data_IF_509694945932
#
_entry.id   IF_509694945932
#
_cell.length_a   1.000
_cell.length_b   1.000
_cell.length_c   1.000
_cell.angle_alpha   90.00
_cell.angle_beta   90.00
_cell.angle_gamma   90.00
#
_symmetry.space_group_name_H-M   'P 1'
#
loop_
_entity.id
_entity.type
_entity.pdbx_description
1 polymer ?
#
# COMPACT_ATOMS: atom_id res chain seq x y z
N UNK A 1 3.52 -25.70 14.86
CA UNK A 1 2.36 -25.89 14.86
C UNK A 1 1.37 -25.20 15.60
N UNK A 2 0.88 -24.39 15.11
CA UNK A 2 -0.03 -23.42 15.88
C UNK A 2 -1.32 -23.98 15.33
N UNK A 3 -1.85 -24.63 16.77
CA UNK A 3 -3.31 -25.65 16.22
C UNK A 3 -4.13 -24.26 17.41
N UNK A 4 -4.72 -23.32 16.49
CA UNK A 4 -5.98 -22.78 17.19
C UNK A 4 -6.79 -23.90 17.11
N UNK A 5 -6.88 -24.23 18.80
CA UNK A 5 -8.18 -24.99 19.19
C UNK A 5 -9.43 -24.50 18.91
N UNK A 6 -10.67 -25.08 18.46
CA UNK A 6 -12.10 -24.12 17.93
C UNK A 6 -12.48 -23.27 18.91
N UNK A 7 -11.31 -22.85 19.49
CA UNK A 7 -12.14 -21.85 20.48
C UNK A 7 -12.47 -20.41 19.85
N UNK A 8 -13.95 -19.64 20.01
CA UNK A 8 -14.30 -18.60 19.31
C UNK A 8 -12.95 -17.49 19.31
N UNK A 9 -12.88 -17.04 18.20
CA UNK A 9 -11.74 -15.59 18.16
C UNK A 9 -12.19 -14.73 18.63
N UNK A 10 -11.58 -13.82 19.08
CA UNK A 10 -12.63 -12.76 20.19
C UNK A 10 -12.89 -11.25 18.72
N UNK A 11 -13.84 -11.15 19.34
CA UNK A 11 -14.19 -9.86 18.35
C UNK A 11 -14.20 -8.46 19.02
N UNK A 12 -14.10 -7.52 17.88
CA UNK A 12 -14.13 -6.40 18.73
C UNK A 12 -15.22 -5.87 19.55
N UNK A 13 -15.21 -5.44 20.92
CA UNK A 13 -16.80 -4.93 21.56
C UNK A 13 -17.26 -4.37 20.73
N UNK A 14 -18.67 -4.67 21.09
CA UNK A 14 -20.06 -3.96 20.48
C UNK A 14 -19.55 -2.30 20.55
N UNK A 15 -18.96 -2.00 21.27
CA UNK A 15 -19.05 -0.82 21.60
C UNK A 15 -17.90 0.22 20.63
N UNK A 16 -17.09 -0.61 20.47
CA UNK A 16 -16.14 -0.19 19.34
C UNK A 16 -17.06 0.31 18.08
N UNK A 17 -18.07 -0.21 17.55
CA UNK A 17 -18.71 -0.54 16.63
C UNK A 17 -20.08 0.83 16.72
N UNK A 18 -20.35 0.85 17.84
CA UNK A 18 -21.07 1.87 18.28
C UNK A 18 -20.74 3.64 18.67
N UNK A 19 -19.47 3.69 18.94
CA UNK A 19 -18.99 4.74 18.41
C UNK A 19 -17.85 5.60 17.11
N UNK A 20 -18.20 4.49 16.42
CA UNK A 20 -17.21 4.67 15.06
C UNK A 20 -18.19 5.74 14.23
N UNK A 21 -17.49 6.66 13.90
CA UNK A 21 -18.19 8.05 13.03
C UNK A 21 -19.36 7.43 12.11
N UNK A 22 -20.15 8.01 11.66
CA UNK A 22 -20.97 7.53 10.21
C UNK A 22 -20.58 7.31 9.36
N UNK A 23 -19.84 7.56 8.77
CA UNK A 23 -18.86 7.21 7.57
C UNK A 23 -18.63 5.53 7.67
N UNK A 24 -17.72 5.00 8.75
CA UNK A 24 -17.53 3.18 8.87
C UNK A 24 -18.48 3.32 9.13
N UNK A 25 -19.71 3.58 9.84
CA UNK A 25 -20.77 2.88 9.95
C UNK A 25 -21.65 2.65 8.70
N UNK A 26 -21.37 3.00 7.91
CA UNK A 26 -22.12 3.01 6.53
C UNK A 26 -21.40 1.93 5.99
N UNK A 27 -19.99 1.75 5.74
CA UNK A 27 -18.92 1.02 5.01
C UNK A 27 -19.34 -0.60 5.84
N UNK A 28 -20.00 -0.78 6.79
CA UNK A 28 -20.03 -2.00 7.70
C UNK A 28 -21.05 -2.63 7.74
N UNK A 29 -22.36 -1.47 7.06
CA UNK A 29 -23.58 -1.79 7.19
C UNK A 29 -24.15 -2.86 6.36
N UNK A 30 -23.47 -3.53 5.47
CA UNK A 30 -23.66 -4.51 4.75
C UNK A 30 -23.14 -6.21 5.18
N UNK A 31 -22.04 -5.90 6.52
CA UNK A 31 -21.50 -7.20 7.32
C UNK A 31 -22.44 -7.69 7.77
N UNK A 32 -22.68 -9.40 7.43
CA UNK A 32 -23.87 -10.31 7.48
C UNK A 32 -23.14 -11.14 8.78
N UNK A 33 -21.75 -11.15 9.51
CA UNK A 33 -21.33 -11.81 10.70
C UNK A 33 -20.12 -11.02 11.11
N UNK A 34 -20.23 -11.31 12.90
CA UNK A 34 -18.69 -10.44 13.66
C UNK A 34 -17.55 -10.13 13.12
N UNK A 35 -17.15 -11.38 12.30
CA UNK A 35 -16.05 -11.91 11.97
C UNK A 35 -15.85 -10.79 10.17
N UNK A 36 -17.07 -10.72 9.27
CA UNK A 36 -17.04 -10.31 8.64
C UNK A 36 -16.87 -8.37 8.99
N UNK A 37 -17.81 -7.88 10.15
CA UNK A 37 -17.42 -7.05 10.72
C UNK A 37 -16.09 -6.20 11.18
N UNK A 38 -15.33 -6.96 11.49
CA UNK A 38 -14.35 -7.04 12.15
C UNK A 38 -13.15 -6.99 10.95
N UNK A 39 -12.86 -7.95 10.52
CA UNK A 39 -12.08 -7.90 9.07
C UNK A 39 -12.41 -6.64 8.22
N UNK A 40 -13.52 -6.51 7.94
CA UNK A 40 -13.74 -5.39 6.71
C UNK A 40 -13.59 -3.69 7.75
N UNK A 41 -13.85 -3.73 9.20
CA UNK A 41 -13.48 -2.46 10.11
C UNK A 41 -11.89 -2.34 9.91
N UNK A 42 -10.76 -3.28 10.24
CA UNK A 42 -10.10 -3.16 10.14
C UNK A 42 -9.05 -3.04 8.71
N UNK A 43 -9.60 -3.63 7.46
CA UNK A 43 -9.68 -3.54 6.09
C UNK A 43 -9.65 -2.26 5.62
N UNK A 44 -10.93 -1.69 6.15
CA UNK A 44 -11.27 -0.06 5.86
C UNK A 44 -10.11 0.94 6.68
N UNK A 45 -9.77 0.48 7.60
CA UNK A 45 -8.32 1.34 8.29
C UNK A 45 -7.26 1.28 7.50
N UNK A 46 -7.02 -0.04 7.53
CA UNK A 46 -5.73 -0.04 6.63
C UNK A 46 -5.37 0.41 5.66
N UNK A 47 -6.94 0.34 4.21
CA UNK A 47 -6.37 1.26 3.52
C UNK A 47 -6.74 2.71 3.39
N UNK A 48 -7.33 3.03 4.36
CA UNK A 48 -7.29 4.56 4.93
C UNK A 48 -6.28 4.95 5.35
N UNK A 49 -5.67 4.26 6.01
CA UNK A 49 -4.27 4.58 6.99
C UNK A 49 -3.44 5.42 5.41
N UNK A 50 -3.11 4.26 4.18
CA UNK A 50 -2.60 5.01 3.29
C UNK A 50 -2.47 6.61 2.69
N UNK A 51 -3.74 6.85 3.33
CA UNK A 51 -4.18 8.59 2.60
C UNK A 51 -3.88 9.43 3.91
N UNK A 52 -3.09 9.09 5.07
CA UNK A 52 -3.04 10.13 6.09
C UNK A 52 -1.72 10.05 6.38
N UNK A 53 -1.21 10.98 5.19
CA UNK A 53 0.50 11.11 4.89
C UNK A 53 0.95 12.62 5.76
N UNK A 54 -0.27 13.34 6.68
CA UNK A 54 -0.14 14.54 7.02
C UNK A 54 -0.28 14.45 8.35
N UNK A 55 -0.70 12.91 8.53
CA UNK A 55 -0.93 12.65 10.31
C UNK A 55 0.39 11.81 11.01
N UNK A 56 1.04 12.68 11.75
CA UNK A 56 1.65 12.34 12.75
C UNK A 56 1.86 12.34 14.23
N UNK A 57 1.78 11.25 14.64
CA UNK A 57 2.08 11.01 16.03
C UNK A 57 3.22 10.67 16.65
N UNK A 58 3.87 10.49 17.73
CA UNK A 58 5.11 10.67 18.60
C UNK A 58 5.00 9.26 19.12
N UNK A 59 6.13 8.43 19.22
CA UNK A 59 6.08 6.89 20.14
C UNK A 59 7.28 7.02 20.29
N UNK A 60 7.74 7.02 21.38
CA UNK A 60 9.12 6.94 22.27
C UNK A 60 10.69 7.85 21.36
N UNK A 61 9.76 9.08 21.70
CA UNK A 61 10.33 10.39 20.84
C UNK A 61 10.39 10.16 19.41
N UNK A 62 10.33 8.65 18.38
CA UNK A 62 10.28 9.17 16.72
C UNK A 62 8.73 9.72 16.48
N UNK A 63 9.01 10.05 15.76
CA UNK A 63 7.36 10.58 14.36
C UNK A 63 6.74 9.16 13.72
N UNK A 64 5.80 8.73 14.15
CA UNK A 64 5.04 7.91 13.33
C UNK A 64 3.90 8.14 12.88
N UNK A 65 3.44 7.69 11.53
CA UNK A 65 2.48 7.80 10.64
C UNK A 65 1.92 6.40 10.75
N UNK A 66 0.57 7.17 11.08
CA UNK A 66 -0.91 5.76 11.03
C UNK A 66 -0.90 4.63 10.17
N UNK A 67 0.13 4.19 9.37
CA UNK A 67 0.81 3.37 8.51
C UNK A 67 0.16 1.71 8.91
N UNK A 68 -0.60 0.78 8.50
CA UNK A 68 -1.72 -0.30 9.60
C UNK A 68 -1.24 -1.35 8.43
N UNK A 69 -0.46 -1.84 8.96
CA UNK A 69 -0.61 -3.77 8.56
C UNK A 69 -1.41 -4.39 8.85
N UNK A 70 -2.45 -4.82 7.72
CA UNK A 70 -3.31 -6.14 8.08
C UNK A 70 -3.43 -6.77 7.24
N UNK A 71 -3.56 -8.16 7.94
CA UNK A 71 -3.35 -9.31 6.91
C UNK A 71 -4.47 -10.67 7.44
N UNK A 72 -5.39 -10.66 6.55
CA UNK A 72 -6.50 -11.79 6.93
C UNK A 72 -6.36 -13.21 6.18
N UNK A 73 -6.25 -14.02 7.94
CA UNK A 73 -5.99 -15.29 7.08
C UNK A 73 -7.27 -16.22 7.47
N UNK A 74 -7.83 -16.76 6.29
CA UNK A 74 -9.25 -17.82 6.32
C UNK A 74 -9.29 -18.66 5.08
N UNK A 75 -9.51 -19.54 5.47
CA UNK A 75 -9.81 -21.15 4.41
C UNK A 75 -10.53 -20.42 3.16
N UNK A 76 -10.12 -21.22 2.33
CA UNK A 76 -10.70 -20.79 1.10
C UNK A 76 -12.35 -21.10 0.67
N UNK A 77 -13.50 -19.62 0.67
CA UNK A 77 -15.00 -19.48 1.23
C UNK A 77 -15.25 -18.95 1.86
N UNK A 78 -14.46 -18.79 2.99
CA UNK A 78 -14.83 -18.24 3.75
C UNK A 78 -15.07 -16.65 3.96
N UNK A 79 -15.55 -15.88 3.04
CA UNK A 79 -15.85 -14.45 2.76
C UNK A 79 -14.72 -13.24 2.33
N UNK A 80 -13.33 -14.18 2.76
CA UNK A 80 -12.45 -12.89 2.81
C UNK A 80 -12.23 -12.17 1.71
N UNK A 81 -13.06 -12.49 0.58
CA UNK A 81 -13.03 -11.39 -0.58
C UNK A 81 -13.98 -10.63 -0.81
N UNK A 82 -14.87 -10.07 0.79
CA UNK A 82 -15.48 -8.71 0.97
C UNK A 82 -14.10 -8.07 1.20
N UNK A 83 -13.43 -7.82 1.41
CA UNK A 83 -12.20 -7.06 1.97
C UNK A 83 -11.82 -6.45 0.43
N UNK A 84 -12.05 -6.98 -0.75
CA UNK A 84 -11.74 -6.01 -2.22
C UNK A 84 -12.62 -4.74 -1.72
N UNK A 85 -13.80 -4.57 -1.43
CA UNK A 85 -14.25 -3.43 -1.02
C UNK A 85 -13.77 -2.24 -0.36
N UNK A 86 -12.99 -2.58 0.83
CA UNK A 86 -12.34 -1.68 1.40
C UNK A 86 -11.01 -0.79 0.34
N UNK A 87 -10.35 -1.31 -0.33
CA UNK A 87 -9.93 -0.76 -2.01
C UNK A 87 -10.61 -0.05 -1.93
N UNK A 88 -11.85 0.28 -2.81
CA UNK A 88 -12.84 1.09 -3.15
C UNK A 88 -13.06 2.43 -2.36
N UNK A 89 -12.70 2.52 -1.22
CA UNK A 89 -12.52 3.79 -0.58
C UNK A 89 -11.56 4.34 -1.12
N UNK A 90 -10.42 4.21 -1.02
CA UNK A 90 -9.23 4.59 -1.50
C UNK A 90 -9.01 5.02 -3.18
N UNK A 91 -9.95 4.32 -3.64
CA UNK A 91 -9.45 4.27 -5.35
C UNK A 91 -9.99 5.21 -6.01
N UNK A 92 -10.80 6.43 -5.97
CA UNK A 92 -11.07 7.67 -6.11
C UNK A 92 -9.41 8.66 -6.12
N UNK A 93 -9.04 7.87 -5.38
CA UNK A 93 -7.56 8.76 -4.81
C UNK A 93 -6.44 8.39 -5.71
N UNK A 94 -6.58 7.03 -5.83
CA UNK A 94 -5.46 6.52 -6.36
C UNK A 94 -5.43 6.89 -8.14
N UNK A 95 -7.02 6.92 -8.63
CA UNK A 95 -7.18 7.36 -10.30
C UNK A 95 -7.09 8.90 -10.51
N UNK A 96 -7.42 9.87 -9.35
CA UNK A 96 -7.17 10.91 -9.55
C UNK A 96 -5.31 11.18 -9.35
N UNK A 97 -4.81 11.06 -8.62
CA UNK A 97 -3.19 10.74 -8.80
C UNK A 97 -2.66 10.45 -10.01
N UNK A 98 -3.05 9.10 -10.36
CA UNK A 98 -2.84 8.71 -11.48
C UNK A 98 -2.96 9.53 -12.89
N UNK A 99 -4.13 10.17 -13.12
CA UNK A 99 -4.91 11.12 -13.92
C UNK A 99 -3.90 12.31 -13.94
N UNK A 100 -4.02 12.93 -12.64
CA UNK A 100 -2.95 14.55 -13.00
C UNK A 100 -1.68 13.97 -13.20
N UNK A 101 -0.78 12.54 -13.05
CA UNK A 101 0.41 12.34 -13.21
C UNK A 101 0.39 11.87 -14.70
N UNK A 102 -0.22 11.32 -15.38
CA UNK A 102 -0.30 10.83 -16.57
C UNK A 102 -0.83 12.22 -17.54
N UNK A 103 -1.40 13.34 -17.11
CA UNK A 103 -1.72 14.44 -17.74
C UNK A 103 -0.05 15.57 -17.62
N UNK A 104 0.45 15.75 -16.68
CA UNK A 104 2.02 16.33 -16.21
C UNK A 104 2.94 15.20 -17.52
N UNK A 105 3.10 13.80 -17.38
CA UNK A 105 3.98 13.38 -18.44
C UNK A 105 3.49 13.80 -20.01
N UNK A 106 2.54 13.84 -19.95
CA UNK A 106 2.11 13.96 -21.53
C UNK A 106 2.36 15.53 -22.27
N UNK A 107 1.56 16.33 -21.13
CA UNK A 107 2.79 17.77 -21.12
C UNK A 107 4.04 18.30 -21.55
N UNK A 108 4.85 17.56 -20.38
CA UNK A 108 6.10 17.14 -20.65
C UNK A 108 6.75 16.84 -22.10
N UNK A 109 6.05 15.26 -22.58
CA UNK A 109 6.58 15.14 -23.63
C UNK A 109 6.16 15.88 -24.86
N UNK A 110 5.19 16.57 -24.93
CA UNK A 110 4.72 17.65 -25.90
C UNK A 110 5.55 19.25 -25.80
N UNK A 111 6.14 19.68 -24.33
CA UNK A 111 6.60 21.01 -24.57
C UNK A 111 8.12 20.45 -24.93
N UNK A 112 8.75 18.66 -24.56
CA UNK A 112 10.43 18.52 -24.93
C UNK A 112 10.32 18.52 -26.86
N UNK A 113 9.31 18.12 -27.52
CA UNK A 113 9.12 18.00 -28.72
C UNK A 113 9.43 19.14 -29.12
N UNK A 114 8.45 20.52 -28.74
CA UNK A 114 8.52 21.74 -29.38
C UNK A 114 9.96 22.24 -29.00
N UNK A 115 10.58 22.11 -27.93
CA UNK A 115 12.07 22.53 -27.69
C UNK A 115 13.10 22.09 -28.52
N UNK A 116 12.91 20.57 -29.27
CA UNK A 116 13.93 19.75 -30.31
C UNK A 116 13.81 20.68 -31.82
N UNK A 117 12.58 21.51 -31.84
CA UNK A 117 12.39 22.21 -33.21
C UNK A 117 13.19 23.56 -33.14
N UNK A 118 13.36 24.56 -31.92
CA UNK A 118 14.11 25.62 -31.87
C UNK A 118 15.23 25.13 -30.95
N UNK A 119 16.05 26.39 -31.44
CA UNK A 119 17.52 26.43 -30.78
C UNK A 119 17.80 26.91 -29.33
N UNK A 120 17.06 26.32 -28.21
CA UNK A 120 16.79 26.69 -27.10
C UNK A 120 16.91 25.54 -26.03
N UNK A 121 18.05 25.96 -25.61
CA UNK A 121 18.70 24.50 -24.66
C UNK A 121 18.83 24.58 -23.09
N UNK A 122 17.31 25.47 -23.04
CA UNK A 122 17.11 26.14 -21.78
C UNK A 122 15.67 25.82 -20.85
N UNK A 123 15.30 24.35 -20.61
CA UNK A 123 14.96 23.96 -19.45
C UNK A 123 15.44 23.03 -19.13
N UNK A 124 16.09 22.74 -18.02
CA UNK A 124 16.33 21.07 -16.89
C UNK A 124 15.14 21.41 -15.91
N UNK A 125 14.05 20.47 -17.14
CA UNK A 125 12.60 20.48 -16.20
C UNK A 125 12.72 18.49 -15.68
N UNK A 126 12.50 18.34 -14.30
CA UNK A 126 12.56 17.49 -14.17
C UNK A 126 11.35 16.27 -14.45
N UNK A 127 11.92 15.03 -15.50
CA UNK A 127 10.73 14.25 -16.03
C UNK A 127 9.42 14.08 -14.70
N UNK A 128 8.31 14.21 -14.91
CA UNK A 128 7.51 13.81 -14.29
C UNK A 128 7.50 12.39 -14.06
N UNK A 129 6.93 12.12 -13.13
CA UNK A 129 7.18 10.43 -12.34
C UNK A 129 5.30 10.25 -12.31
N UNK A 130 4.81 8.77 -13.22
CA UNK A 130 3.45 7.81 -13.08
C UNK A 130 3.97 7.95 -11.48
N UNK A 131 2.65 8.44 -10.77
CA UNK A 131 2.44 8.84 -9.35
C UNK A 131 0.50 7.89 -9.28
N UNK A 132 1.05 6.79 -7.97
CA UNK A 132 -0.06 5.63 -8.10
C UNK A 132 -0.14 5.31 -6.76
N UNK A 133 -1.59 5.21 -5.87
CA UNK A 133 -1.61 5.04 -4.77
C UNK A 133 -1.33 3.27 -4.31
N UNK A 134 -1.70 2.55 -4.98
CA UNK A 134 -1.23 1.21 -5.37
C UNK A 134 -0.13 0.79 -5.92
N UNK A 135 0.50 0.16 -4.93
CA UNK A 135 1.74 -0.80 -5.72
C UNK A 135 1.05 -2.12 -5.79
N UNK A 136 1.31 -2.46 -7.12
CA UNK A 136 1.13 -4.08 -7.24
C UNK A 136 2.08 -5.15 -6.66
N UNK A 137 1.27 -6.64 -5.89
CA UNK A 137 1.84 -7.42 -5.31
C UNK A 137 3.18 -8.33 -6.45
N UNK A 138 3.13 -8.17 -7.74
CA UNK A 138 3.35 -8.71 -8.69
C UNK A 138 5.06 -7.39 -9.42
N UNK A 139 4.91 -6.46 -8.70
CA UNK A 139 6.55 -5.62 -8.86
C UNK A 139 7.67 -6.31 -8.36
N UNK A 140 8.98 -5.97 -9.09
CA UNK A 140 10.16 -5.86 -8.67
C UNK A 140 10.51 -5.38 -7.26
N UNK A 141 11.54 -5.95 -6.44
CA UNK A 141 12.12 -5.05 -5.46
C UNK A 141 11.69 -3.58 -6.06
N UNK A 142 12.75 -3.56 -6.75
CA UNK A 142 13.36 -1.81 -7.33
C UNK A 142 11.71 -0.84 -8.14
N UNK A 143 11.01 -1.35 -8.62
CA UNK A 143 9.83 -1.13 -9.05
C UNK A 143 8.68 -0.54 -7.93
N UNK A 144 8.94 -1.34 -6.65
CA UNK A 144 8.56 -0.95 -5.32
C UNK A 144 8.91 0.45 -5.08
N UNK A 145 10.49 0.39 -4.73
CA UNK A 145 11.02 1.22 -4.50
C UNK A 145 11.04 2.66 -4.80
N UNK A 146 11.30 2.11 -6.66
CA UNK A 146 10.96 3.50 -7.35
C UNK A 146 9.82 4.19 -7.54
N UNK A 147 8.46 3.10 -7.66
CA UNK A 147 7.30 3.78 -6.82
C UNK A 147 7.21 4.57 -5.61
N UNK A 148 7.10 4.00 -4.56
CA UNK A 148 7.36 4.53 -3.17
C UNK A 148 7.83 6.23 -3.24
N UNK A 149 9.18 6.28 -4.37
CA UNK A 149 9.97 7.47 -4.06
C UNK A 149 9.50 8.60 -5.37
N UNK A 150 8.60 7.99 -6.27
CA UNK A 150 7.67 8.81 -6.92
C UNK A 150 6.71 9.36 -6.65
N UNK A 151 6.11 8.65 -5.60
CA UNK A 151 4.89 8.92 -4.89
C UNK A 151 5.20 9.68 -3.60
N UNK A 152 6.46 9.95 -2.98
CA UNK A 152 7.05 10.90 -2.10
C UNK A 152 6.84 10.12 -1.17
N UNK A 153 7.50 8.55 -1.16
CA UNK A 153 7.19 7.77 0.36
C UNK A 153 6.27 7.13 0.90
N UNK A 154 4.65 7.55 0.09
CA UNK A 154 3.54 6.97 0.20
C UNK A 154 2.62 5.89 -0.83
N UNK A 155 2.46 4.64 -0.12
CA UNK A 155 1.56 3.62 -0.94
C UNK A 155 1.19 2.76 -0.27
N UNK A 156 0.40 1.97 -0.91
CA UNK A 156 -0.76 1.16 -0.47
C UNK A 156 -0.48 -0.60 -1.15
N UNK A 157 0.17 -1.28 -0.41
CA UNK A 157 0.30 -2.97 -0.86
C UNK A 157 -0.97 -3.59 -0.83
N UNK A 158 -1.73 -3.98 -1.73
CA UNK A 158 -3.39 -4.16 -1.29
C UNK A 158 -3.30 -5.69 -2.30
N UNK A 159 -3.70 -6.77 -1.57
CA UNK A 159 -4.04 -8.03 -2.36
C UNK A 159 -4.89 -8.91 -1.76
N UNK A 160 -5.93 -9.24 -2.34
CA UNK A 160 -6.68 -10.56 -1.70
C UNK A 160 -6.48 -11.92 -1.93
N UNK A 161 -4.98 -12.09 -2.60
CA UNK A 161 -4.66 -13.33 -2.53
C UNK A 161 -3.25 -13.14 -2.61
N UNK A 162 -2.66 -13.70 -1.13
CA UNK A 162 -1.23 -13.23 -1.09
C UNK A 162 -0.41 -14.39 -2.22
N UNK A 163 -0.65 -15.13 -2.39
CA UNK A 163 -0.11 -16.14 -3.68
C UNK A 163 1.21 -15.33 -4.38
N UNK A 164 1.00 -14.30 -4.70
CA UNK A 164 1.74 -13.24 -6.00
C UNK A 164 2.82 -12.73 -5.27
N UNK A 165 2.75 -12.19 -3.69
CA UNK A 165 3.55 -11.75 -2.21
C UNK A 165 4.51 -12.86 -2.56
N UNK A 166 3.60 -13.76 -1.78
CA UNK A 166 4.48 -15.16 -1.67
C UNK A 166 5.58 -15.51 -2.72
N UNK A 167 5.35 -15.37 -4.18
CA UNK A 167 6.10 -15.28 -5.43
C UNK A 167 7.14 -14.34 -5.22
N UNK A 168 6.51 -12.91 -4.94
CA UNK A 168 7.68 -12.09 -4.92
C UNK A 168 8.79 -12.31 -3.86
N UNK A 169 8.07 -12.57 -2.76
CA UNK A 169 9.53 -13.06 -1.40
C UNK A 169 10.31 -13.85 -1.54
N UNK A 170 9.91 -14.86 -2.49
CA UNK A 170 10.61 -15.83 -2.97
C UNK A 170 11.82 -15.38 -4.26
N UNK A 171 11.51 -14.43 -4.72
CA UNK A 171 12.27 -14.12 -6.12
C UNK A 171 13.40 -13.53 -5.40
N UNK A 172 14.53 -14.13 -6.67
CA UNK A 172 16.17 -14.31 -6.44
C UNK A 172 16.43 -12.77 -6.63
N UNK A 173 15.72 -11.88 -6.82
CA UNK A 173 16.24 -10.73 -7.24
C UNK A 173 16.05 -9.22 -6.56
N UNK A 174 15.81 -9.74 -4.87
CA UNK A 174 15.74 -8.76 -3.92
C UNK A 174 14.90 -9.33 -2.51
N UNK A 175 15.24 -8.96 -1.69
CA UNK A 175 14.19 -8.96 -0.68
C UNK A 175 13.56 -8.47 -0.40
N UNK A 176 12.11 -8.31 -1.21
CA UNK A 176 10.84 -7.60 -0.40
C UNK A 176 10.20 -7.46 0.97
N UNK A 177 10.86 -8.99 1.81
CA UNK A 177 10.46 -8.60 2.74
C UNK A 177 11.06 -6.96 3.88
N UNK A 178 12.59 -6.93 3.52
CA UNK A 178 13.08 -6.08 3.77
C UNK A 178 12.21 -4.42 3.47
N UNK A 179 11.93 -4.75 2.56
CA UNK A 179 11.25 -3.34 2.29
C UNK A 179 9.75 -3.17 2.85
N UNK A 180 9.19 -4.30 3.39
CA UNK A 180 8.03 -4.65 4.18
C UNK A 180 8.27 -4.48 5.79
N UNK A 181 9.57 -4.83 6.08
CA UNK A 181 9.92 -4.05 7.20
C UNK A 181 10.55 -3.04 7.71
N UNK A 182 10.90 -2.30 6.73
CA UNK A 182 11.52 -0.92 7.12
C UNK A 182 10.52 -0.19 6.46
N UNK A 183 9.96 -0.42 5.37
CA UNK A 183 8.09 0.56 5.35
C UNK A 183 7.66 0.62 7.01
N UNK A 184 7.62 -0.57 7.50
CA UNK A 184 6.70 -1.04 8.82
C UNK A 184 7.21 -0.08 10.32
N UNK A 185 8.55 0.19 9.87
CA UNK A 185 9.21 1.06 10.94
C UNK A 185 9.35 2.57 10.61
N UNK A 186 9.29 2.92 9.62
CA UNK A 186 9.49 3.85 8.80
C UNK A 186 10.96 4.50 8.91
N UNK A 187 11.93 2.74 8.67
CA UNK A 187 13.38 2.75 8.52
C UNK A 187 13.34 3.67 7.22
N UNK A 188 14.87 4.45 6.86
CA UNK A 188 15.05 4.67 5.21
C UNK A 188 15.06 3.53 4.43
N UNK A 189 14.75 3.58 3.34
CA UNK A 189 14.51 2.50 1.70
C UNK A 189 15.50 3.14 1.08
N UNK A 190 16.15 2.70 0.39
CA UNK A 190 17.49 2.78 -0.35
C UNK A 190 17.57 1.87 -1.31
N UNK A 191 18.08 2.34 -2.49
CA UNK A 191 18.02 1.62 -3.70
C UNK A 191 19.17 2.28 -4.97
N UNK A 192 20.53 1.28 -5.06
CA UNK A 192 21.37 1.76 -5.69
C UNK A 192 21.82 0.52 -6.92
N UNK A 193 21.70 1.43 -8.00
CA UNK A 193 21.87 0.27 -9.42
C UNK A 193 23.08 1.14 -10.14
N UNK A 194 24.03 0.16 -10.28
CA UNK A 194 25.18 0.62 -11.62
C UNK A 194 24.98 0.96 -12.73
N UNK A 195 23.73 0.09 -12.95
CA UNK A 195 23.26 0.05 -14.39
C UNK A 195 22.79 1.49 -15.21
N UNK A 196 21.75 2.14 -14.74
CA UNK A 196 21.49 3.17 -14.86
C UNK A 196 22.28 4.66 -14.35
N UNK A 197 22.88 4.48 -13.06
CA UNK A 197 23.72 5.20 -12.03
C UNK A 197 22.32 5.91 -11.31
N UNK A 198 20.88 5.17 -11.18
CA UNK A 198 20.29 5.19 -10.52
C UNK A 198 20.43 4.79 -8.83
N UNK A 199 20.30 6.39 -8.17
CA UNK A 199 20.73 5.89 -6.84
C UNK A 199 18.88 7.01 -6.50
N UNK A 200 18.15 6.40 -4.93
CA UNK A 200 17.35 6.74 -4.73
C UNK A 200 17.00 6.64 -3.09
N UNK A 201 16.88 7.39 -2.61
CA UNK A 201 16.79 7.36 -0.66
C UNK A 201 15.00 7.66 -0.63
N UNK A 202 14.28 6.77 0.37
CA UNK A 202 12.85 7.31 1.05
C UNK A 202 13.55 7.23 2.45
N UNK A 203 13.79 8.61 3.09
CA UNK A 203 13.86 8.56 4.25
C UNK A 203 12.60 8.49 5.19
N UNK A 204 11.97 8.37 5.09
CA UNK A 204 10.50 8.38 5.49
C UNK A 204 9.40 7.63 5.12
N UNK A 205 9.64 6.11 4.81
CA UNK A 205 8.24 5.76 4.08
C UNK A 205 6.98 5.27 4.46
N UNK A 206 6.13 5.86 4.07
CA UNK A 206 4.90 5.87 4.61
C UNK A 206 4.17 4.98 3.55
N UNK A 207 3.96 3.52 4.23
CA UNK A 207 3.88 2.24 3.21
C UNK A 207 2.38 1.23 4.30
N UNK A 208 1.25 1.18 3.97
CA UNK A 208 0.67 1.05 4.28
C UNK A 208 0.12 -0.84 3.75
N UNK A 209 -0.04 -1.73 4.40
CA UNK A 209 -0.15 -3.18 3.53
C UNK A 209 -1.79 -3.71 4.08
N UNK A 210 -2.60 -3.64 3.21
CA UNK A 210 -3.78 -4.95 3.51
C UNK A 210 -3.67 -5.75 2.59
N UNK A 211 -4.00 -7.23 2.66
CA UNK A 211 -3.36 -8.79 2.36
C UNK A 211 -4.62 -9.67 2.54
N UNK A 212 -5.17 -10.15 2.17
CA UNK A 212 -5.49 -11.88 2.66
C UNK A 212 -4.53 -13.50 2.22
N UNK A 213 -5.00 -14.09 2.56
CA UNK A 213 -4.30 -15.40 2.17
C UNK A 213 -5.50 -16.60 2.93
N UNK A 214 -4.74 -17.79 2.73
CA UNK A 214 -5.10 -18.82 3.35
C UNK A 214 -3.86 -19.68 4.14
N UNK A 215 -4.32 -20.44 5.05
CA UNK A 215 -3.33 -20.65 6.33
C UNK A 215 -1.91 -21.46 5.41
N UNK A 216 -2.23 -22.16 4.36
CA UNK A 216 -1.14 -22.43 3.89
C UNK A 216 -0.32 -21.47 2.64
N UNK A 217 -0.74 -20.28 2.50
CA UNK A 217 -0.02 -19.65 1.58
C UNK A 217 0.85 -19.18 2.95
N UNK A 218 0.14 -18.84 3.87
CA UNK A 218 1.13 -17.70 4.93
C UNK A 218 2.22 -18.34 5.02
N UNK A 219 2.07 -20.19 5.42
CA UNK A 219 3.37 -20.76 5.72
C UNK A 219 4.40 -20.84 4.57
N UNK A 220 3.99 -19.94 3.00
CA UNK A 220 4.98 -19.88 2.41
C UNK A 220 5.48 -18.06 1.84
N UNK A 221 5.38 -17.29 3.16
CA UNK A 221 5.87 -16.02 3.25
C UNK A 221 6.84 -15.71 4.08
#
# INVERSE_FOLDING_TARGET
KWILDEAELPHFPIEIYDSLPSFLKEVLSNCISDDDRDMMLMGALACLSATLNNVVGEYDNDDWAPMIYFFVMADAGMGKGSLKYCRQLVAPIHNELREISERQIKEYKASKKESKQGDDTSSFEEEPHRRTLFIPTNSSVAAVIQQLDDNGGIGLIFDTECDTLSAALKSEYGDYSTIIRKGFHHEPIDLNRRKDDEYRVIENPMLAVCLSGTPGQLYTL
#
